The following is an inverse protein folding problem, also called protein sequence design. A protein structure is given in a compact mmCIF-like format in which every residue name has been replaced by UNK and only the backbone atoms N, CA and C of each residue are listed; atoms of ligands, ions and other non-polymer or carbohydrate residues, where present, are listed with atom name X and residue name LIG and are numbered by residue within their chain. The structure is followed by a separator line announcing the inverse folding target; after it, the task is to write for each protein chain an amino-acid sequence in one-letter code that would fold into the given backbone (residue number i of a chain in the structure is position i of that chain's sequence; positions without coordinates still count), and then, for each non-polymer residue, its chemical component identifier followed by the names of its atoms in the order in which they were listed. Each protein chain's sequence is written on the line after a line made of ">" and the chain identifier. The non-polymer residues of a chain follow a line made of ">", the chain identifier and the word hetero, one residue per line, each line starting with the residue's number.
data_IF_494474605597
#
_entry.id   IF_494474605597
#
_cell.length_a   1.000
_cell.length_b   1.000
_cell.length_c   1.000
_cell.angle_alpha   90.00
_cell.angle_beta   90.00
_cell.angle_gamma   90.00
#
_symmetry.space_group_name_H-M   'P 1'
#
loop_
_entity.id
_entity.type
_entity.pdbx_description
1 polymer ?
#
# COMPACT_ATOMS: atom_id res chain seq x y z
N UNK A 1 -38.39 -30.12 -13.31
CA UNK A 1 -38.99 -29.91 -11.61
C UNK A 1 -37.99 -29.94 -10.84
N UNK A 2 -37.07 -29.21 -10.80
CA UNK A 2 -36.97 -27.83 -9.79
C UNK A 2 -35.44 -28.35 -9.11
N UNK A 3 -34.81 -27.54 -9.60
CA UNK A 3 -33.50 -26.40 -9.02
C UNK A 3 -33.56 -26.68 -7.31
N UNK A 4 -31.78 -26.90 -7.53
CA UNK A 4 -31.42 -26.08 -7.07
C UNK A 4 -29.78 -26.06 -7.29
N UNK A 5 -29.38 -24.28 -7.89
CA UNK A 5 -28.54 -23.77 -7.70
C UNK A 5 -28.18 -23.04 -6.21
N UNK A 6 -27.85 -24.04 -5.12
CA UNK A 6 -27.73 -23.05 -4.42
C UNK A 6 -26.28 -23.14 -4.31
N UNK A 7 -25.76 -21.43 -4.55
CA UNK A 7 -24.80 -20.70 -4.17
C UNK A 7 -23.39 -20.91 -3.67
N UNK A 8 -22.51 -21.26 -4.50
CA UNK A 8 -21.23 -20.77 -3.77
C UNK A 8 -21.14 -19.30 -4.25
N UNK A 9 -21.00 -18.68 -3.06
CA UNK A 9 -21.29 -17.52 -2.63
C UNK A 9 -21.53 -16.99 -1.18
N UNK A 10 -20.90 -17.46 -0.08
CA UNK A 10 -21.13 -17.17 0.80
C UNK A 10 -20.06 -17.83 2.10
N UNK A 11 -18.98 -18.33 2.02
CA UNK A 11 -18.05 -18.90 2.99
C UNK A 11 -16.76 -18.21 2.75
N UNK A 12 -16.67 -17.11 1.97
CA UNK A 12 -15.15 -16.45 1.25
C UNK A 12 -15.14 -14.85 2.18
N UNK A 13 -16.69 -14.46 2.52
CA UNK A 13 -16.43 -12.92 3.00
C UNK A 13 -16.12 -13.36 4.92
N UNK A 14 -16.70 -14.37 5.72
CA UNK A 14 -16.24 -14.39 6.71
C UNK A 14 -14.31 -14.55 6.61
N UNK A 15 -14.17 -15.04 5.76
CA UNK A 15 -12.57 -15.21 5.72
C UNK A 15 -11.74 -14.33 5.05
N UNK A 16 -12.19 -13.39 4.87
CA UNK A 16 -11.12 -12.11 4.22
C UNK A 16 -10.96 -10.90 5.48
N UNK A 17 -12.01 -11.15 6.66
CA UNK A 17 -11.60 -10.20 7.49
C UNK A 17 -10.73 -10.68 8.43
N UNK A 18 -11.18 -11.79 9.05
CA UNK A 18 -10.33 -12.86 9.74
C UNK A 18 -8.55 -13.20 9.36
N UNK A 19 -8.39 -13.51 7.74
CA UNK A 19 -6.87 -13.23 6.51
C UNK A 19 -6.50 -11.58 7.19
N UNK A 20 -7.18 -10.93 6.84
CA UNK A 20 -6.64 -9.29 7.06
C UNK A 20 -5.97 -9.04 8.34
N UNK A 21 -6.94 -9.48 9.34
CA UNK A 21 -6.33 -9.00 11.09
C UNK A 21 -4.98 -9.69 10.97
N UNK A 22 -4.87 -11.47 10.83
CA UNK A 22 -4.01 -11.95 11.22
C UNK A 22 -2.91 -11.70 9.94
N UNK A 23 -3.27 -10.92 8.75
CA UNK A 23 -1.88 -10.25 8.33
C UNK A 23 -1.23 -9.04 8.82
N UNK A 24 -1.79 -8.50 9.59
CA UNK A 24 -2.05 -7.07 10.19
C UNK A 24 -0.72 -7.59 11.38
N UNK A 25 -0.89 -8.87 12.14
CA UNK A 25 -0.35 -9.11 13.48
C UNK A 25 1.61 -9.79 12.77
N UNK A 26 1.27 -9.60 11.79
CA UNK A 26 2.49 -10.44 10.56
C UNK A 26 3.86 -9.14 11.75
N UNK A 27 4.80 -10.01 12.57
CA UNK A 27 5.71 -9.36 12.74
C UNK A 27 6.95 -8.59 11.73
N UNK A 28 6.86 -9.15 10.33
CA UNK A 28 6.94 -8.44 9.61
C UNK A 28 6.99 -6.88 9.56
N UNK A 29 5.68 -6.56 10.11
CA UNK A 29 5.15 -5.19 9.91
C UNK A 29 4.90 -4.52 10.83
N UNK A 30 5.10 -4.99 12.66
CA UNK A 30 5.01 -4.71 13.53
C UNK A 30 5.71 -3.03 13.65
N UNK A 31 7.04 -3.10 13.28
CA UNK A 31 7.40 -1.72 13.11
C UNK A 31 6.66 -0.55 12.77
N UNK A 32 6.10 -0.61 11.25
CA UNK A 32 5.04 -0.19 10.55
C UNK A 32 4.04 0.43 10.97
N UNK A 33 3.33 -0.76 12.13
CA UNK A 33 2.29 -0.39 12.47
C UNK A 33 2.40 0.13 14.11
N UNK A 34 3.30 0.09 14.40
CA UNK A 34 3.35 0.38 15.65
C UNK A 34 4.41 2.00 15.80
N UNK A 35 4.91 2.56 14.82
CA UNK A 35 5.37 3.32 14.50
C UNK A 35 4.41 4.65 14.29
N UNK A 36 4.80 5.96 14.20
CA UNK A 36 3.91 7.27 13.70
C UNK A 36 2.70 7.42 13.23
N UNK A 37 2.60 6.54 12.26
CA UNK A 37 1.81 6.40 11.09
C UNK A 37 1.04 4.77 11.13
N UNK A 38 1.10 4.34 12.66
CA UNK A 38 0.43 3.14 12.49
C UNK A 38 -0.92 2.87 12.42
N UNK A 39 -1.53 4.00 12.86
CA UNK A 39 -2.83 3.88 12.11
C UNK A 39 -3.26 4.44 10.90
N UNK A 40 -3.18 5.15 10.14
CA UNK A 40 -2.50 5.27 8.80
C UNK A 40 -2.66 4.29 7.88
N UNK A 41 -1.08 3.07 8.46
CA UNK A 41 -0.70 1.94 7.96
C UNK A 41 -1.66 0.84 8.14
N UNK A 42 -2.45 0.89 9.39
CA UNK A 42 -3.51 -0.46 9.76
C UNK A 42 -4.53 -0.35 8.97
N UNK A 43 -5.26 0.93 8.60
CA UNK A 43 -6.43 1.22 8.21
C UNK A 43 -6.17 1.03 6.51
N UNK A 44 -5.12 1.51 5.46
CA UNK A 44 -4.99 1.21 4.31
C UNK A 44 -4.71 -0.33 4.02
N UNK A 45 -3.64 -0.75 5.22
CA UNK A 45 -3.43 -2.03 4.80
C UNK A 45 -4.89 -3.11 5.28
N UNK A 46 -5.53 -2.93 5.74
CA UNK A 46 -6.70 -3.73 6.04
C UNK A 46 -8.04 -3.47 5.11
N UNK A 47 -8.12 -2.18 4.55
CA UNK A 47 -8.90 -1.72 3.18
C UNK A 47 -8.58 -2.94 2.29
N UNK A 48 -7.02 -2.50 1.99
CA UNK A 48 -6.32 -3.26 0.69
C UNK A 48 -6.92 -5.25 0.84
N UNK A 49 -6.29 -5.29 2.02
CA UNK A 49 -7.22 -7.12 1.97
C UNK A 49 -7.78 -7.43 1.98
N UNK A 50 -9.22 -6.67 2.00
CA UNK A 50 -10.50 -6.77 2.44
C UNK A 50 -11.08 -6.20 0.92
N UNK A 51 -10.20 -5.40 -0.14
CA UNK A 51 -10.85 -4.80 -1.09
C UNK A 51 -11.28 -6.14 -2.08
N UNK A 52 -12.66 -6.26 -2.35
CA UNK A 52 -13.24 -6.99 -4.01
C UNK A 52 -12.92 -6.64 -4.92
N UNK A 53 -12.79 -5.32 -4.74
CA UNK A 53 -12.56 -4.66 -6.57
C UNK A 53 -11.82 -5.78 -7.42
N UNK A 54 -11.99 -4.96 -8.74
CA UNK A 54 -11.39 -5.68 -9.55
C UNK A 54 -9.80 -5.63 -9.99
N UNK A 55 -9.62 -4.03 -9.36
CA UNK A 55 -8.46 -2.99 -9.54
C UNK A 55 -8.03 -3.39 -7.93
N UNK A 56 -7.40 -4.26 -7.21
CA UNK A 56 -7.53 -4.13 -5.87
C UNK A 56 -7.04 -2.78 -5.21
N UNK A 57 -8.15 -2.60 -4.20
CA UNK A 57 -7.41 -1.35 -3.07
C UNK A 57 -7.84 0.16 -4.33
N UNK A 58 -8.59 -0.13 -5.48
CA UNK A 58 -8.85 1.28 -6.01
C UNK A 58 -10.22 1.93 -4.90
N UNK A 59 -10.97 1.12 -4.25
CA UNK A 59 -12.34 2.09 -3.29
C UNK A 59 -11.37 2.14 -1.94
N UNK A 60 -9.71 2.39 -1.75
CA UNK A 60 -8.67 2.57 -0.41
C UNK A 60 -7.95 3.61 -0.91
N UNK A 61 -7.87 4.37 -1.50
CA UNK A 61 -7.56 5.52 -2.34
C UNK A 61 -7.41 6.38 -1.06
N UNK A 62 -8.24 6.85 -0.14
CA UNK A 62 -7.97 7.71 0.96
C UNK A 62 -7.43 7.58 1.79
N UNK A 63 -7.33 6.10 2.66
CA UNK A 63 -6.56 5.58 3.17
C UNK A 63 -5.24 5.52 3.16
N UNK A 64 -4.46 5.27 1.94
CA UNK A 64 -3.49 5.35 1.47
C UNK A 64 -3.05 6.66 1.10
N UNK A 65 -3.47 7.63 0.96
CA UNK A 65 -3.49 8.97 0.74
C UNK A 65 -3.11 10.00 2.01
N UNK A 66 -3.50 8.96 3.52
CA UNK A 66 -3.55 9.97 4.09
C UNK A 66 -2.35 9.02 4.84
N UNK A 67 -1.98 7.46 4.76
CA UNK A 67 -0.89 7.26 5.32
C UNK A 67 0.83 8.42 4.51
N UNK A 68 0.33 8.06 3.15
CA UNK A 68 1.31 8.67 2.51
C UNK A 68 1.79 10.42 2.95
N UNK A 69 0.49 10.88 3.28
CA UNK A 69 0.62 12.41 4.16
C UNK A 69 1.46 12.27 5.57
N UNK A 70 1.07 11.16 6.31
CA UNK A 70 1.81 10.93 7.67
C UNK A 70 3.38 10.88 7.62
N UNK A 71 3.62 9.24 6.34
CA UNK A 71 5.41 9.39 6.25
C UNK A 71 5.72 10.92 5.55
N UNK A 72 5.27 11.26 4.62
CA UNK A 72 5.77 13.12 4.48
C UNK A 72 5.92 13.99 5.46
N UNK A 73 4.88 14.08 6.55
CA UNK A 73 4.97 14.63 7.80
C UNK A 73 6.28 13.99 8.49
N UNK A 74 6.42 12.88 8.72
CA UNK A 74 7.32 12.16 9.71
C UNK A 74 8.39 11.33 8.81
N UNK A 75 9.52 12.73 8.24
CA UNK A 75 10.72 12.09 7.31
C UNK A 75 11.90 11.33 8.13
N UNK A 76 11.98 11.41 9.85
CA UNK A 76 12.64 11.05 10.55
C UNK A 76 12.44 9.72 11.06
N UNK A 77 11.18 9.54 10.63
CA UNK A 77 10.81 7.98 11.12
C UNK A 77 10.57 6.86 10.47
N UNK A 78 11.11 7.17 8.84
CA UNK A 78 10.86 5.78 7.82
C UNK A 78 12.66 6.17 7.45
N UNK A 79 12.94 5.12 6.90
CA UNK A 79 14.16 4.57 6.02
C UNK A 79 14.21 5.03 5.07
N UNK A 80 15.38 6.14 4.79
CA UNK A 80 16.15 6.85 3.60
C UNK A 80 15.20 6.17 2.13
N UNK A 81 15.16 4.60 2.74
CA UNK A 81 14.28 3.84 1.59
C UNK A 81 12.89 3.60 0.80
N UNK A 82 12.21 4.30 2.22
CA UNK A 82 10.82 4.27 1.91
C UNK A 82 10.76 5.83 1.48
N UNK A 83 11.71 6.90 1.71
CA UNK A 83 11.38 8.23 1.32
C UNK A 83 11.65 8.76 0.07
N UNK A 84 13.03 8.02 -0.28
CA UNK A 84 13.54 8.66 -1.93
C UNK A 84 12.23 8.40 -2.36
N UNK A 85 11.77 9.36 -3.01
CA UNK A 85 11.31 9.98 -4.40
C UNK A 85 12.25 10.15 -5.07
N UNK A 86 12.64 9.42 -6.04
CA UNK A 86 13.48 9.65 -7.26
C UNK A 86 14.44 10.89 -7.48
N UNK A 87 15.51 11.17 -6.01
CA UNK A 87 16.27 11.83 -5.98
C UNK A 87 17.60 10.89 -6.12
N UNK A 88 18.64 11.08 -7.11
CA UNK A 88 20.03 10.20 -7.54
C UNK A 88 21.19 11.33 -6.74
N UNK A 89 21.60 10.48 -5.67
CA UNK A 89 23.51 10.86 -5.48
C UNK A 89 24.20 9.62 -4.55
N UNK A 90 24.79 9.65 -4.69
CA UNK A 90 26.05 8.67 -4.45
C UNK A 90 26.34 8.54 -3.24
N UNK A 91 26.36 7.74 -2.04
CA UNK A 91 27.17 7.13 -1.17
C UNK A 91 27.42 6.27 -0.19
N UNK A 92 27.34 4.84 0.48
CA UNK A 92 27.58 4.58 1.73
C UNK A 92 27.25 3.65 2.28
N UNK A 93 26.39 2.38 2.07
CA UNK A 93 27.27 1.37 2.81
C UNK A 93 26.61 0.09 2.61
N UNK A 94 27.28 -1.50 2.26
CA UNK A 94 27.02 -2.32 1.85
C UNK A 94 26.05 -2.90 2.92
N UNK A 95 25.07 -3.57 2.81
CA UNK A 95 23.97 -4.37 3.55
C UNK A 95 23.42 -5.21 1.86
N UNK A 96 23.07 -6.31 2.17
CA UNK A 96 22.51 -6.81 0.86
C UNK A 96 20.86 -6.11 0.62
N UNK A 97 21.28 -5.03 -0.41
CA UNK A 97 20.16 -5.19 -1.09
C UNK A 97 19.06 -6.31 -1.60
N UNK A 98 18.34 -6.44 -1.17
CA UNK A 98 17.24 -7.49 -1.85
C UNK A 98 16.23 -6.10 -2.19
N UNK A 99 16.56 -6.84 -3.80
CA UNK A 99 15.76 -5.53 -4.39
C UNK A 99 14.08 -5.60 -4.18
N UNK A 100 13.54 -5.70 -3.87
CA UNK A 100 12.04 -5.62 -3.39
C UNK A 100 11.81 -4.75 -4.53
N UNK A 101 11.43 -5.54 -5.56
CA UNK A 101 10.79 -4.35 -7.21
C UNK A 101 8.97 -4.27 -6.65
N UNK A 102 9.02 -2.89 -5.86
CA UNK A 102 7.82 -2.27 -5.93
C UNK A 102 7.13 -2.07 -6.93
N UNK A 103 5.93 -2.71 -7.34
CA UNK A 103 4.90 -2.63 -8.66
C UNK A 103 3.78 -1.67 -7.99
N UNK A 104 4.19 -0.30 -8.18
CA UNK A 104 3.07 0.37 -8.43
C UNK A 104 1.73 0.08 -8.82
N UNK A 105 0.22 0.08 -8.37
CA UNK A 105 -0.96 -0.05 -9.08
C UNK A 105 -0.96 1.04 -10.02
N UNK A 106 -1.74 0.61 -11.63
CA UNK A 106 -1.65 1.41 -12.41
C UNK A 106 -2.44 2.65 -11.94
N UNK A 107 -2.89 2.93 -11.62
CA UNK A 107 -3.94 4.68 -10.90
C UNK A 107 -2.80 5.17 -10.36
N UNK A 108 -1.55 4.91 -9.31
CA UNK A 108 -0.41 5.48 -8.48
C UNK A 108 0.18 5.66 -9.85
N UNK A 109 0.13 5.23 -10.76
CA UNK A 109 1.61 5.53 -12.23
C UNK A 109 1.12 7.40 -12.10
N UNK A 110 1.71 8.42 -12.06
CA UNK A 110 1.95 9.69 -12.84
C UNK A 110 1.31 9.33 -14.18
N UNK A 111 0.60 9.97 -14.91
CA UNK A 111 0.65 10.32 -16.49
C UNK A 111 1.51 11.51 -16.20
N UNK A 112 2.38 11.20 -17.58
CA UNK A 112 3.68 12.14 -18.05
C UNK A 112 3.25 13.69 -18.12
N UNK A 113 3.30 14.43 -16.94
CA UNK A 113 2.93 15.84 -17.60
C UNK A 113 3.61 16.25 -18.61
N UNK A 114 3.14 17.24 -19.43
CA UNK A 114 3.86 17.92 -20.65
C UNK A 114 4.63 18.52 -19.99
N UNK A 115 5.92 18.28 -21.10
CA UNK A 115 7.24 19.30 -20.44
C UNK A 115 7.18 21.03 -20.94
N UNK A 116 7.23 21.49 -19.49
CA UNK A 116 6.97 22.87 -19.43
C UNK A 116 7.66 23.76 -20.66
N UNK A 117 6.44 24.29 -21.07
CA UNK A 117 6.69 25.07 -22.54
C UNK A 117 7.72 26.65 -22.34
N UNK A 118 9.09 26.21 -22.60
CA UNK A 118 9.51 27.46 -22.64
C UNK A 118 9.00 28.41 -23.31
N UNK A 119 8.62 29.57 -22.38
CA UNK A 119 8.33 30.70 -23.28
C UNK A 119 9.57 31.39 -24.13
N UNK A 120 9.50 31.82 -25.04
CA UNK A 120 10.61 32.79 -25.67
C UNK A 120 11.14 33.61 -24.76
#
# INVERSE_FOLDING_TARGET
>A
MYTEAAAYGDEEAESLDAKAEKALECPCIADLRGGPCGTQFSEAFLCFMKSTKEEKGSDCVNPFVALQSCIKANPSAFSKDVLEEDEGDETKAEEPKKEYRIIPPKWSRESPSPPPQSKL
#
